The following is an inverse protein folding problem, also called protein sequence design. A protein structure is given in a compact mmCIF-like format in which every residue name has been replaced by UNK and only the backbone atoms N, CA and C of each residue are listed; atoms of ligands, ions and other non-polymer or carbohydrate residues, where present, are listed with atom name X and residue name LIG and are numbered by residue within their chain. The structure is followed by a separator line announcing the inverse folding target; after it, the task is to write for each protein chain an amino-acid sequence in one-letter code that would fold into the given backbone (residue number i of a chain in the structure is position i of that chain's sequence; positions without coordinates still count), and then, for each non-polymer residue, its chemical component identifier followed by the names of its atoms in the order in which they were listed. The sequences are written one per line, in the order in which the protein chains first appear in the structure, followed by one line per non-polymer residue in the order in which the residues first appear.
data_IF_359629951062
#
_entry.id   IF_359629951062
#
_cell.length_a   1.000
_cell.length_b   1.000
_cell.length_c   1.000
_cell.angle_alpha   90.00
_cell.angle_beta   90.00
_cell.angle_gamma   90.00
#
_symmetry.space_group_name_H-M   'P 1'
#
loop_
_entity.id
_entity.type
_entity.pdbx_description
1 polymer ?
#
# COMPACT_ATOMS: atom_id res chain seq x y z
N UNK A 1 18.29 0.26 -22.87
CA UNK A 1 18.66 0.21 -21.68
C UNK A 1 17.37 0.78 -21.10
N UNK A 2 16.57 0.73 -20.26
CA UNK A 2 15.39 1.53 -20.03
C UNK A 2 16.04 2.36 -19.10
N UNK A 3 16.03 3.52 -18.89
CA UNK A 3 15.99 4.49 -17.41
C UNK A 3 15.17 3.77 -16.74
N UNK A 4 15.37 3.19 -15.36
CA UNK A 4 14.65 2.91 -14.61
C UNK A 4 13.94 4.39 -13.79
N UNK A 5 12.53 4.26 -14.29
CA UNK A 5 11.87 5.73 -13.62
C UNK A 5 12.15 5.70 -12.26
N UNK A 6 13.10 6.48 -11.59
CA UNK A 6 12.97 6.17 -10.12
C UNK A 6 11.70 7.36 -10.06
N UNK A 7 11.49 7.03 -8.58
CA UNK A 7 10.10 7.66 -7.93
C UNK A 7 10.47 8.85 -7.13
N UNK A 8 9.47 10.18 -7.42
CA UNK A 8 10.20 11.37 -7.92
C UNK A 8 9.90 11.21 -5.47
N UNK A 9 9.79 10.76 -5.05
CA UNK A 9 9.74 11.06 -3.30
C UNK A 9 10.88 10.14 -2.88
N UNK A 10 11.14 9.23 -3.59
CA UNK A 10 11.96 8.25 -3.24
C UNK A 10 13.77 8.84 -3.54
N UNK A 11 13.67 9.71 -4.64
CA UNK A 11 14.65 10.67 -5.18
C UNK A 11 14.73 11.43 -4.19
N UNK A 12 13.96 12.57 -3.71
CA UNK A 12 13.82 12.97 -2.55
C UNK A 12 14.65 13.24 -1.59
N UNK A 13 14.39 11.30 -0.87
CA UNK A 13 14.66 11.38 0.16
C UNK A 13 15.98 10.68 0.29
N UNK A 14 16.67 10.40 -0.79
CA UNK A 14 17.71 9.92 -1.35
C UNK A 14 18.76 10.98 -1.40
N UNK A 15 18.58 12.46 -2.15
CA UNK A 15 19.27 13.38 -2.44
C UNK A 15 18.97 14.02 -0.36
N UNK A 16 17.90 13.97 0.19
CA UNK A 16 18.28 14.95 1.80
C UNK A 16 19.08 13.66 2.44
N UNK A 17 19.37 11.94 2.14
CA UNK A 17 20.45 11.19 2.52
C UNK A 17 21.71 11.27 2.32
N UNK A 18 22.15 11.77 0.80
CA UNK A 18 22.93 11.65 0.38
C UNK A 18 23.65 10.28 -0.40
N UNK A 19 22.39 9.57 -0.09
CA UNK A 19 23.06 7.99 -0.73
C UNK A 19 22.18 7.99 -2.72
N UNK A 20 22.72 6.90 -3.22
CA UNK A 20 22.26 6.70 -4.47
C UNK A 20 20.73 6.32 -4.47
N UNK A 21 20.42 7.22 -5.54
CA UNK A 21 18.78 7.13 -5.48
C UNK A 21 18.22 5.66 -6.42
N UNK A 22 19.06 4.78 -6.99
CA UNK A 22 19.00 3.61 -7.59
C UNK A 22 18.69 2.53 -6.26
N UNK A 23 19.83 2.86 -5.56
CA UNK A 23 19.91 1.83 -4.28
C UNK A 23 19.02 2.46 -3.40
N UNK A 24 18.33 3.22 -3.34
CA UNK A 24 16.95 3.93 -2.48
C UNK A 24 15.48 3.15 -2.49
N UNK A 25 15.50 3.30 -4.48
CA UNK A 25 14.47 2.69 -5.59
C UNK A 25 14.78 1.11 -5.26
N UNK A 26 16.00 0.48 -5.32
CA UNK A 26 15.37 -1.03 -5.33
C UNK A 26 15.12 -1.26 -3.67
N UNK A 27 15.33 -0.69 -2.78
CA UNK A 27 15.11 -1.53 -1.56
C UNK A 27 13.81 -0.75 -1.37
N UNK A 28 13.40 0.15 -1.73
CA UNK A 28 11.68 1.24 -1.89
C UNK A 28 10.71 -0.18 -2.23
N UNK A 29 11.22 -0.65 -3.58
CA UNK A 29 10.45 -2.08 -4.32
C UNK A 29 10.71 -3.55 -2.96
N UNK A 30 11.61 -3.67 -2.52
CA UNK A 30 12.08 -4.85 -1.78
C UNK A 30 11.31 -4.84 -0.68
N UNK A 31 10.90 -3.98 -0.01
CA UNK A 31 10.05 -3.50 1.20
C UNK A 31 8.62 -3.72 1.01
N UNK A 32 8.40 -3.78 -0.13
CA UNK A 32 6.67 -3.56 -0.56
C UNK A 32 6.10 -2.14 0.11
N UNK A 33 7.47 -1.34 -0.03
CA UNK A 33 6.60 0.39 0.90
C UNK A 33 5.87 0.68 -0.06
N UNK A 34 5.56 0.59 -1.51
CA UNK A 34 4.70 1.32 -2.65
C UNK A 34 3.44 0.34 -2.24
N UNK A 35 3.22 -0.64 -1.81
CA UNK A 35 2.53 -1.50 -1.64
C UNK A 35 1.56 -1.04 -0.46
N UNK A 36 2.18 -0.30 0.57
CA UNK A 36 1.53 -0.54 2.23
C UNK A 36 0.58 0.89 2.15
N UNK A 37 -1.10 1.06 2.27
CA UNK A 37 -1.54 1.79 2.86
C UNK A 37 -1.71 2.39 3.74
N UNK A 38 -1.76 3.84 3.21
CA UNK A 38 -1.85 5.07 4.49
C UNK A 38 -3.23 4.49 5.01
N UNK A 39 -3.77 5.67 6.51
CA UNK A 39 -4.84 5.22 7.07
C UNK A 39 -5.93 6.00 5.81
N UNK A 40 -5.35 6.89 5.09
CA UNK A 40 -6.46 7.99 4.55
C UNK A 40 -6.78 6.96 3.34
N UNK A 41 -5.90 6.36 2.79
CA UNK A 41 -5.72 5.78 1.24
C UNK A 41 -6.69 4.42 1.47
N UNK A 42 -6.54 3.49 3.66
CA UNK A 42 -7.20 2.68 3.36
C UNK A 42 -9.18 2.72 3.48
N UNK A 43 -9.53 4.10 3.71
CA UNK A 43 -11.18 4.16 3.48
C UNK A 43 -11.25 4.12 1.86
N UNK A 44 -10.58 4.89 1.21
CA UNK A 44 -10.81 4.40 -0.19
C UNK A 44 -10.78 3.42 -0.84
N UNK A 45 -9.44 2.46 -0.67
CA UNK A 45 -9.23 0.93 -1.15
C UNK A 45 -10.68 0.15 -0.63
N UNK A 46 -10.51 0.24 0.84
CA UNK A 46 -12.04 -0.17 1.48
C UNK A 46 -13.19 -0.49 0.61
N UNK A 47 -13.62 0.78 0.26
CA UNK A 47 -14.89 1.62 -0.63
C UNK A 47 -14.73 0.51 -1.84
N UNK A 48 -13.60 0.76 -2.46
CA UNK A 48 -12.82 0.27 -4.05
C UNK A 48 -13.74 -1.24 -3.77
N UNK A 49 -13.01 -1.80 -2.92
CA UNK A 49 -13.26 -3.50 -2.62
C UNK A 49 -13.93 -3.92 -2.22
N UNK A 50 -15.06 -2.91 -1.41
CA UNK A 50 -16.24 -3.20 -1.68
C UNK A 50 -17.23 -3.50 -2.89
N UNK A 51 -16.79 -1.77 -3.78
CA UNK A 51 -17.96 -2.25 -4.82
C UNK A 51 -17.08 -3.22 -5.60
N UNK A 52 -15.86 -3.80 -5.82
CA UNK A 52 -15.48 -4.73 -6.45
C UNK A 52 -16.04 -6.19 -6.02
N UNK A 53 -16.02 -6.52 -4.71
CA UNK A 53 -17.07 -7.27 -4.09
C UNK A 53 -18.59 -7.24 -4.86
N UNK A 54 -19.33 -6.58 -4.68
CA UNK A 54 -20.79 -6.22 -5.09
C UNK A 54 -20.55 -6.54 -6.76
N UNK A 55 -19.37 -6.54 -7.12
CA UNK A 55 -19.40 -6.51 -8.84
C UNK A 55 -19.28 -7.74 -8.73
N UNK A 56 -18.29 -8.52 -7.98
CA UNK A 56 -18.36 -10.30 -8.43
C UNK A 56 -19.26 -11.04 -8.00
N UNK A 57 -19.95 -10.65 -6.78
CA UNK A 57 -20.83 -11.24 -6.55
C UNK A 57 -22.16 -11.25 -7.81
N UNK A 58 -22.61 -9.90 -8.61
CA UNK A 58 -23.36 -9.60 -9.45
C UNK A 58 -23.06 -10.80 -11.10
N UNK A 59 -21.66 -10.89 -11.17
CA UNK A 59 -21.06 -11.62 -11.77
C UNK A 59 -21.23 -12.95 -11.75
N UNK A 60 -21.09 -13.46 -10.36
CA UNK A 60 -21.28 -14.87 -10.22
C UNK A 60 -23.42 -15.05 -10.91
N UNK A 61 -23.66 -14.34 -10.08
CA UNK A 61 -25.72 -14.80 -10.67
C UNK A 61 -25.70 -14.42 -12.04
N UNK A 62 -24.95 -13.51 -12.71
CA UNK A 62 -25.25 -13.56 -13.91
C UNK A 62 -25.76 -14.52 -14.92
N UNK A 63 -25.32 -15.37 -15.12
CA UNK A 63 -25.04 -16.89 -16.04
C UNK A 63 -26.00 -17.19 -15.60
N UNK A 64 -26.51 -17.14 -13.91
CA UNK A 64 -28.15 -17.68 -14.05
C UNK A 64 -29.01 -17.34 -14.41
N UNK A 65 -28.76 -15.98 -14.34
CA UNK A 65 -29.84 -15.13 -15.24
C UNK A 65 -29.88 -15.51 -16.50
N UNK A 66 -29.02 -15.42 -17.23
CA UNK A 66 -28.81 -15.06 -18.61
C UNK A 66 -29.58 -16.64 -19.16
N UNK A 67 -28.93 -17.58 -18.81
CA UNK A 67 -29.70 -18.99 -18.83
C UNK A 67 -31.08 -19.29 -18.56
N UNK A 68 -31.76 -18.25 -17.39
CA UNK A 68 -33.06 -18.25 -17.60
C UNK A 68 -34.29 -17.29 -18.34
N UNK A 69 -33.49 -16.70 -19.35
CA UNK A 69 -33.99 -15.57 -19.88
C UNK A 69 -35.22 -16.63 -20.69
N UNK A 70 -36.31 -15.94 -21.24
CA UNK A 70 -36.99 -16.60 -22.29
C UNK A 70 -36.39 -16.28 -23.41
N UNK A 71 -36.49 -17.36 -24.28
CA UNK A 71 -35.61 -17.80 -26.00
C UNK A 71 -35.91 -16.25 -26.57
N UNK A 72 -37.00 -15.13 -26.48
CA UNK A 72 -37.42 -14.47 -27.52
C UNK A 72 -36.64 -13.11 -26.85
N UNK A 73 -36.00 -13.03 -25.83
CA UNK A 73 -34.97 -12.10 -24.64
C UNK A 73 -33.41 -12.64 -25.61
N UNK A 74 -33.05 -13.52 -26.31
CA UNK A 74 -31.44 -13.80 -27.01
C UNK A 74 -31.13 -13.35 -27.97
N UNK A 75 -31.71 -12.69 -28.55
CA UNK A 75 -31.70 -11.54 -29.75
C UNK A 75 -30.16 -10.91 -29.79
N UNK A 76 -29.57 -10.26 -28.28
CA UNK A 76 -28.76 -9.91 -27.88
C UNK A 76 -27.43 -11.07 -27.89
N UNK A 77 -27.91 -12.10 -27.11
CA UNK A 77 -26.85 -13.39 -27.11
C UNK A 77 -26.48 -13.89 -28.55
N UNK A 78 -27.49 -14.23 -29.65
CA UNK A 78 -27.66 -14.40 -30.63
C UNK A 78 -26.59 -12.94 -31.77
N UNK A 79 -26.47 -12.13 -31.72
CA UNK A 79 -26.28 -10.82 -32.23
C UNK A 79 -24.38 -11.16 -31.45
N UNK A 80 -23.98 -11.02 -30.74
CA UNK A 80 -23.29 -11.25 -30.10
C UNK A 80 -22.40 -12.17 -30.05
N UNK A 81 -22.49 -13.25 -30.34
CA UNK A 81 -22.14 -14.79 -31.05
C UNK A 81 -21.75 -14.67 -32.48
N UNK A 82 -22.24 -13.98 -32.88
CA UNK A 82 -22.37 -13.82 -34.44
C UNK A 82 -21.41 -12.73 -34.66
N UNK A 83 -21.31 -11.85 -33.96
CA UNK A 83 -20.02 -11.28 -34.12
C UNK A 83 -18.45 -11.55 -33.15
N UNK A 84 -18.80 -12.98 -33.23
CA UNK A 84 -17.65 -14.25 -32.36
C UNK A 84 -17.34 -13.84 -30.79
N UNK A 85 -18.47 -13.23 -29.96
CA UNK A 85 -18.68 -12.83 -29.09
C UNK A 85 -19.49 -13.66 -28.19
N UNK A 86 -18.53 -14.48 -27.21
CA UNK A 86 -19.70 -15.64 -26.80
C UNK A 86 -19.82 -14.83 -24.74
N UNK A 87 -21.01 -14.40 -24.72
CA UNK A 87 -21.49 -13.32 -23.55
C UNK A 87 -21.80 -14.20 -22.27
N UNK A 88 -21.38 -15.30 -22.36
CA UNK A 88 -21.47 -16.61 -20.94
C UNK A 88 -20.09 -16.80 -20.58
N UNK A 89 -19.06 -17.09 -21.77
CA UNK A 89 -17.77 -16.86 -21.44
C UNK A 89 -17.11 -15.67 -21.02
N UNK A 90 -17.59 -14.74 -21.71
CA UNK A 90 -17.13 -13.60 -21.16
C UNK A 90 -17.24 -13.50 -19.74
N UNK A 91 -18.44 -13.62 -19.35
CA UNK A 91 -19.13 -13.34 -17.78
C UNK A 91 -18.40 -13.71 -16.90
N UNK A 92 -17.95 -15.02 -17.44
CA UNK A 92 -17.22 -16.16 -16.49
C UNK A 92 -15.77 -15.81 -16.32
N UNK A 93 -15.43 -15.13 -17.09
CA UNK A 93 -13.87 -14.88 -17.29
C UNK A 93 -13.61 -13.74 -16.22
N UNK A 94 -14.69 -12.46 -16.87
CA UNK A 94 -14.70 -11.60 -15.80
C UNK A 94 -15.10 -11.68 -14.46
N UNK A 95 -15.99 -12.73 -14.18
CA UNK A 95 -15.84 -13.07 -12.76
C UNK A 95 -14.41 -13.87 -11.64
N UNK A 96 -14.29 -14.67 -12.40
CA UNK A 96 -12.79 -15.11 -12.25
C UNK A 96 -12.24 -14.46 -12.18
N UNK A 97 -11.33 -13.21 -13.02
CA UNK A 97 -10.52 -12.06 -12.91
C UNK A 97 -10.90 -11.46 -11.72
N UNK A 98 -12.05 -10.86 -11.79
CA UNK A 98 -12.79 -10.35 -10.53
C UNK A 98 -12.51 -11.03 -8.63
N UNK A 99 -12.81 -12.35 -9.24
CA UNK A 99 -12.31 -12.89 -7.30
C UNK A 99 -10.76 -12.93 -7.04
N UNK A 100 -10.21 -13.26 -8.33
CA UNK A 100 -8.79 -13.25 -7.98
C UNK A 100 -8.05 -11.90 -7.62
N UNK A 101 -8.72 -10.80 -8.10
CA UNK A 101 -8.15 -9.22 -8.03
C UNK A 101 -9.17 -8.80 -6.14
N UNK A 102 -10.01 -9.98 -5.82
CA UNK A 102 -10.63 -9.36 -4.46
C UNK A 102 -9.96 -10.85 -3.71
N UNK A 103 -9.60 -11.60 -4.07
CA UNK A 103 -8.68 -12.65 -3.21
C UNK A 103 -7.66 -12.07 -2.60
N UNK A 104 -6.89 -11.00 -3.86
CA UNK A 104 -5.57 -10.57 -3.36
C UNK A 104 -5.42 -9.39 -2.49
N UNK A 105 -7.08 -8.63 -2.86
CA UNK A 105 -7.09 -7.24 -1.96
C UNK A 105 -7.42 -7.97 -0.59
N UNK A 106 -8.04 -8.85 -0.14
CA UNK A 106 -8.80 -9.36 1.25
C UNK A 106 -7.01 -9.53 1.78
N UNK A 107 -6.42 -10.42 0.86
CA UNK A 107 -5.39 -10.78 1.62
C UNK A 107 -4.18 -10.11 2.04
N UNK A 108 -4.02 -8.82 1.22
CA UNK A 108 -3.24 -7.70 1.53
C UNK A 108 -4.43 -6.51 2.83
N UNK A 109 -5.65 -6.53 2.82
CA UNK A 109 -6.16 -5.77 3.51
C UNK A 109 -6.01 -6.37 5.31
N UNK A 110 -6.01 -7.84 5.11
CA UNK A 110 -5.79 -8.81 6.38
C UNK A 110 -4.30 -9.03 7.10
N UNK A 111 -3.23 -8.66 6.03
CA UNK A 111 -1.94 -8.33 6.12
C UNK A 111 -1.94 -7.03 6.68
N UNK A 112 -2.61 -6.09 6.46
CA UNK A 112 -2.39 -5.06 6.73
C UNK A 112 -2.72 -4.60 7.96
N UNK A 113 -4.35 -5.03 8.44
CA UNK A 113 -5.26 -5.33 9.38
C UNK A 113 -4.43 -6.36 10.48
N UNK A 114 -4.02 -7.47 10.20
CA UNK A 114 -3.65 -8.11 11.63
C UNK A 114 -2.44 -7.71 12.29
N UNK A 115 -2.56 -6.76 13.09
CA UNK A 115 -1.81 -6.28 14.61
C UNK A 115 -2.46 -5.05 15.03
N UNK A 116 -2.39 -4.80 16.16
CA UNK A 116 -2.51 -3.57 16.61
C UNK A 116 -1.48 -2.32 16.46
N UNK A 117 -0.76 -2.29 15.11
CA UNK A 117 0.10 -1.60 14.14
C UNK A 117 -0.80 -0.25 13.59
N UNK A 118 -0.61 0.98 14.37
CA UNK A 118 -1.47 2.08 14.64
C UNK A 118 -1.60 2.54 13.29
N UNK A 119 0.08 2.67 12.33
CA UNK A 119 0.18 2.86 11.13
C UNK A 119 1.50 1.57 10.24
N UNK A 120 0.63 0.96 9.30
CA UNK A 120 1.76 -0.46 8.39
C UNK A 120 2.41 0.35 7.62
N UNK A 121 2.05 1.54 7.12
CA UNK A 121 2.91 2.23 5.96
C UNK A 121 4.06 3.38 6.98
N UNK A 122 3.57 3.61 7.93
CA UNK A 122 4.63 4.20 8.85
C UNK A 122 5.95 2.97 9.34
N UNK A 123 5.50 1.86 9.73
CA UNK A 123 6.42 0.68 9.83
C UNK A 123 7.21 0.69 8.57
N UNK A 124 7.06 0.13 7.64
CA UNK A 124 7.61 0.00 6.32
C UNK A 124 8.07 0.88 6.16
N UNK A 125 8.15 1.91 6.00
CA UNK A 125 8.97 3.67 5.79
C UNK A 125 9.69 3.55 6.54
N UNK A 126 9.59 3.18 7.81
CA UNK A 126 10.83 2.63 8.98
C UNK A 126 12.00 1.82 9.02
N UNK A 127 11.58 0.46 8.47
CA UNK A 127 11.64 -0.06 8.09
C UNK A 127 13.23 -0.25 6.60
N UNK A 128 12.51 0.66 5.70
CA UNK A 128 13.07 1.19 4.42
C UNK A 128 14.09 2.36 5.16
N UNK A 129 14.07 3.02 5.60
CA UNK A 129 15.09 4.01 6.35
C UNK A 129 15.72 3.33 6.55
N UNK A 130 15.61 1.80 7.77
CA UNK A 130 16.55 1.48 8.67
C UNK A 130 17.41 0.19 7.42
N UNK A 131 17.17 -0.14 6.53
CA UNK A 131 17.35 -0.16 5.01
C UNK A 131 18.68 0.20 4.35
N UNK A 132 18.05 1.35 4.20
CA UNK A 132 19.17 2.59 3.37
C UNK A 132 20.30 2.79 4.81
N UNK A 133 19.95 2.64 5.54
CA UNK A 133 21.19 3.21 7.06
C UNK A 133 22.41 1.99 6.80
N UNK A 134 21.65 1.19 7.17
CA UNK A 134 22.54 -0.35 7.02
C UNK A 134 23.52 -0.53 5.98
N UNK A 135 22.93 -0.17 4.34
CA UNK A 135 23.65 -0.43 3.38
C UNK A 135 24.55 0.95 3.04
N UNK A 136 24.25 2.00 3.78
CA UNK A 136 24.99 3.12 3.69
C UNK A 136 26.28 3.17 4.82
N UNK A 137 26.36 1.67 5.88
CA UNK A 137 27.62 1.85 6.81
C UNK A 137 26.93 2.66 8.39
N UNK A 138 25.76 3.61 7.86
CA UNK A 138 25.02 4.08 9.39
C UNK A 138 24.13 3.64 10.45
N UNK A 139 24.66 3.76 11.30
CA UNK A 139 24.51 3.16 12.58
C UNK A 139 22.55 3.33 12.58
N UNK A 140 21.89 2.35 13.25
CA UNK A 140 20.06 2.47 13.59
C UNK A 140 20.08 2.56 14.98
N UNK A 141 19.67 3.67 15.30
CA UNK A 141 20.01 3.98 16.72
C UNK A 141 18.28 4.88 17.10
N UNK A 142 17.79 5.25 18.23
CA UNK A 142 16.75 5.59 18.94
C UNK A 142 17.12 6.58 20.09
N UNK A 143 16.68 7.53 19.74
CA UNK A 143 16.49 8.79 20.75
C UNK A 143 16.13 10.18 20.71
N UNK A 144 15.30 10.58 21.69
CA UNK A 144 15.33 11.99 22.20
C UNK A 144 15.34 13.10 22.29
N UNK A 145 15.52 14.24 21.87
CA UNK A 145 16.00 15.03 22.46
C UNK A 145 15.18 15.49 24.04
N UNK A 146 16.17 15.29 25.06
CA UNK A 146 16.18 16.30 26.64
C UNK A 146 14.79 17.34 26.64
N UNK A 147 14.81 18.27 25.97
CA UNK A 147 13.92 19.55 26.43
C UNK A 147 13.13 19.06 25.66
N UNK A 148 12.50 18.23 24.21
CA UNK A 148 11.46 17.72 23.67
C UNK A 148 11.67 16.43 23.49
N UNK A 149 10.45 15.20 23.92
CA UNK A 149 10.08 13.78 23.50
C UNK A 149 9.65 13.88 22.26
N UNK A 150 9.18 15.42 21.39
CA UNK A 150 8.72 14.73 20.42
C UNK A 150 9.35 15.18 19.17
N UNK A 151 10.98 15.30 19.57
CA UNK A 151 11.86 15.48 18.37
C UNK A 151 13.14 14.66 19.11
N UNK A 152 13.20 13.97 17.29
CA UNK A 152 14.70 13.08 17.40
C UNK A 152 15.90 13.60 17.95
N UNK A 153 16.59 13.23 18.64
CA UNK A 153 17.98 13.27 18.83
C UNK A 153 19.14 12.56 17.67
N UNK A 154 18.66 11.77 17.27
CA UNK A 154 19.62 10.44 16.78
C UNK A 154 19.48 11.09 15.13
N UNK A 155 20.32 10.68 14.06
CA UNK A 155 20.69 11.34 12.89
C UNK A 155 19.12 9.92 11.95
N UNK A 156 19.05 8.87 12.51
CA UNK A 156 18.16 7.92 12.31
C UNK A 156 16.62 8.23 12.43
N UNK A 157 16.36 8.57 13.39
CA UNK A 157 15.24 9.14 14.11
C UNK A 157 15.35 10.78 13.26
N UNK A 158 15.41 11.40 12.99
CA UNK A 158 15.43 12.75 12.19
C UNK A 158 15.11 12.19 10.57
N UNK A 159 15.54 10.95 9.94
CA UNK A 159 15.59 10.27 8.53
C UNK A 159 13.90 9.71 8.59
N UNK A 160 13.81 9.19 9.76
CA UNK A 160 12.40 8.40 9.63
C UNK A 160 11.50 9.77 9.57
N UNK A 161 11.45 10.49 10.40
CA UNK A 161 10.62 11.92 10.80
C UNK A 161 10.38 12.36 8.88
N UNK A 162 11.60 12.67 8.70
CA UNK A 162 11.66 13.19 7.30
C UNK A 162 11.08 12.40 6.18
N UNK A 163 11.33 11.22 6.40
CA UNK A 163 10.93 10.01 5.42
C UNK A 163 9.12 9.99 5.03
N UNK A 164 8.83 9.98 6.69
CA UNK A 164 7.03 10.33 6.54
C UNK A 164 6.69 11.71 5.89
N UNK A 165 7.18 12.93 6.10
CA UNK A 165 6.88 13.74 5.36
C UNK A 165 7.20 13.77 3.81
N UNK A 166 7.96 12.87 3.20
CA UNK A 166 8.15 13.39 1.92
C UNK A 166 7.48 12.03 1.14
N UNK A 167 7.17 10.91 2.37
CA UNK A 167 6.05 9.70 1.30
C UNK A 167 4.91 10.28 2.05
N UNK A 168 4.85 11.30 2.51
CA UNK A 168 3.06 11.86 2.50
C UNK A 168 2.36 10.54 3.42
N UNK A 169 3.14 10.04 4.95
CA UNK A 169 2.45 9.46 5.63
C UNK A 169 1.64 10.10 6.84
N UNK A 170 0.04 10.14 6.53
CA UNK A 170 -1.01 10.65 7.39
C UNK A 170 -0.99 9.69 8.84
N UNK A 171 -1.96 10.54 9.54
CA UNK A 171 -2.26 9.56 10.55
C UNK A 171 -3.88 10.52 10.46
N UNK A 172 -4.15 8.76 10.88
CA UNK A 172 -5.95 9.27 11.01
C UNK A 172 -6.42 10.18 11.78
N UNK A 173 -7.03 11.05 10.92
CA UNK A 173 -7.75 12.80 11.47
C UNK A 173 -9.23 12.03 12.39
N UNK A 174 -9.48 12.31 13.97
CA UNK A 174 -10.78 12.13 14.06
C UNK A 174 -11.73 12.79 13.56
N UNK A 175 -11.52 14.01 13.19
CA UNK A 175 -11.84 15.33 12.78
C UNK A 175 -12.04 15.53 11.30
N UNK A 176 -13.39 15.40 10.90
CA UNK A 176 -13.79 15.61 9.57
C UNK A 176 -13.26 17.26 8.91
N UNK A 177 -12.15 17.49 7.80
CA UNK A 177 -11.62 18.95 7.63
C UNK A 177 -10.67 19.14 7.96
N UNK A 178 -10.03 18.69 8.73
CA UNK A 178 -8.43 19.52 9.21
C UNK A 178 -7.83 18.34 8.50
N UNK A 179 -6.51 19.12 8.43
CA UNK A 179 -5.22 18.73 7.27
C UNK A 179 -4.71 17.51 7.92
N UNK A 180 -4.61 16.52 7.50
CA UNK A 180 -4.23 14.73 8.07
C UNK A 180 -2.97 15.62 8.60
N UNK A 181 -2.33 15.02 9.95
CA UNK A 181 -1.32 15.52 10.44
C UNK A 181 0.07 14.06 10.07
N UNK A 182 1.05 14.26 9.41
CA UNK A 182 2.24 13.17 10.07
C UNK A 182 2.12 12.10 10.79
N UNK A 183 2.75 11.10 10.20
CA UNK A 183 2.63 10.05 11.17
C UNK A 183 3.55 10.12 12.34
N UNK A 184 3.64 9.82 13.71
CA UNK A 184 4.94 10.42 14.60
C UNK A 184 5.91 9.31 14.25
N UNK A 185 7.21 9.81 13.93
CA UNK A 185 7.99 8.42 13.72
C UNK A 185 8.18 8.37 14.80
N UNK A 186 8.01 8.56 16.64
CA UNK A 186 8.86 7.77 17.60
C UNK A 186 8.18 6.31 17.68
N UNK A 187 7.11 6.06 17.50
CA UNK A 187 7.03 4.71 17.77
C UNK A 187 7.44 3.52 16.38
N UNK A 188 7.37 3.86 15.27
CA UNK A 188 8.11 2.97 14.22
C UNK A 188 9.85 3.63 14.35
N UNK A 189 10.44 3.94 14.84
CA UNK A 189 11.63 4.49 14.96
C UNK A 189 11.85 3.83 16.01
N UNK A 190 11.88 3.36 17.20
CA UNK A 190 11.79 2.51 18.27
C UNK A 190 11.85 1.09 17.98
N UNK A 191 10.96 0.77 17.19
CA UNK A 191 10.71 -0.72 17.31
C UNK A 191 11.72 -1.21 16.37
N UNK A 192 11.96 -0.16 15.24
CA UNK A 192 13.29 -0.75 14.52
C UNK A 192 14.74 -0.61 15.58
N UNK A 193 14.82 0.09 15.89
CA UNK A 193 16.00 0.48 16.89
C UNK A 193 15.99 -0.97 17.71
N UNK A 194 15.04 -1.20 18.72
CA UNK A 194 15.00 -2.32 19.31
C UNK A 194 15.27 -3.81 18.41
N UNK A 195 14.11 -3.87 17.10
CA UNK A 195 14.72 -4.82 16.43
C UNK A 195 16.11 -5.23 15.70
N UNK A 196 17.06 -3.97 15.40
CA UNK A 196 18.35 -4.28 15.29
C UNK A 196 19.26 -3.96 16.43
N UNK A 197 18.82 -4.04 17.58
CA UNK A 197 19.43 -4.34 18.75
C UNK A 197 19.72 -5.63 19.79
N UNK A 198 18.55 -6.47 19.02
CA UNK A 198 18.42 -8.14 19.14
C UNK A 198 19.17 -8.42 18.65
N UNK A 199 20.31 -9.53 18.81
CA UNK A 199 21.29 -10.09 18.59
C UNK A 199 20.61 -11.16 17.83
N UNK A 200 20.60 -11.93 16.29
CA UNK A 200 20.21 -13.37 15.78
C UNK A 200 20.90 -14.14 16.78
#
# INVERSE_FOLDING_TARGET
MGETMIDSDVRKFAEYLGCDPKLAQDLYFDLDVSLALDDENKGDVRREFEALTIVTSKLASAPQTLESLPDHCNALRFTLQAEGTDLLASVMQLHQKAEEAVGFGKMKLTEETSGSRANLKADKIADFVAAVFLSTGRSVTFGTKPEDSSEPSTPFGRAVREALTIFKVYRKSDIPHLTPKPAHWKRPAERISRKSQKPN
#
